data_IF_710134912551
#
_entry.id   IF_710134912551
#
_cell.length_a   1.000
_cell.length_b   1.000
_cell.length_c   1.000
_cell.angle_alpha   90.00
_cell.angle_beta   90.00
_cell.angle_gamma   90.00
#
_symmetry.space_group_name_H-M   'P 1'
#
loop_
_entity.id
_entity.type
_entity.pdbx_description
1 polymer ?
#
# COMPACT_ATOMS: atom_id res chain seq x y z
N UNK A 1 -8.60 64.57 -23.53
CA UNK A 1 -8.25 64.98 -24.64
C UNK A 1 -8.96 63.83 -25.83
N UNK A 2 -10.10 64.94 -26.46
CA UNK A 2 -11.14 64.81 -27.35
C UNK A 2 -10.61 63.70 -28.83
N UNK A 3 -11.95 62.84 -28.29
CA UNK A 3 -12.47 61.51 -29.07
C UNK A 3 -12.30 61.56 -30.94
N UNK A 4 -12.03 62.33 -31.17
CA UNK A 4 -12.61 63.01 -32.40
C UNK A 4 -10.88 63.81 -33.52
N UNK A 5 -10.03 63.62 -32.86
CA UNK A 5 -9.04 64.21 -33.57
C UNK A 5 -9.12 62.47 -35.00
N UNK A 6 -9.49 63.32 -36.27
CA UNK A 6 -9.64 62.39 -37.41
C UNK A 6 -7.99 62.03 -37.85
N UNK A 7 -7.50 61.34 -37.29
CA UNK A 7 -6.16 61.01 -37.65
C UNK A 7 -6.04 60.27 -39.35
N UNK A 8 -6.16 61.50 -39.59
CA UNK A 8 -5.73 61.03 -41.86
C UNK A 8 -4.88 59.69 -41.67
N UNK A 9 -5.49 58.43 -41.82
CA UNK A 9 -4.80 57.45 -42.11
C UNK A 9 -4.50 57.28 -43.32
N UNK A 10 -3.05 56.72 -44.06
CA UNK A 10 -2.84 56.17 -45.31
C UNK A 10 -2.73 54.84 -45.18
N UNK A 11 -3.50 54.10 -45.88
CA UNK A 11 -3.48 53.01 -45.71
C UNK A 11 -2.31 51.39 -46.12
N UNK A 12 -1.28 51.24 -45.20
CA UNK A 12 -0.25 50.34 -45.57
C UNK A 12 0.07 49.07 -45.92
N UNK A 13 -1.22 48.52 -46.22
CA UNK A 13 -0.77 47.37 -46.89
C UNK A 13 -1.73 45.78 -47.28
N UNK A 14 -3.40 46.63 -46.82
CA UNK A 14 -4.10 45.32 -46.99
C UNK A 14 -4.97 45.66 -47.61
N UNK A 15 -5.78 46.50 -48.01
CA UNK A 15 -6.63 47.40 -48.79
C UNK A 15 -6.54 46.91 -50.46
N UNK A 16 -6.74 45.79 -50.96
CA UNK A 16 -7.01 45.10 -52.16
C UNK A 16 -7.77 45.58 -53.04
N UNK A 17 -8.56 47.08 -53.31
CA UNK A 17 -9.73 47.46 -54.19
C UNK A 17 -10.42 46.03 -54.78
N UNK A 18 -10.38 44.86 -54.49
CA UNK A 18 -11.16 43.99 -55.10
C UNK A 18 -12.26 43.68 -54.51
N UNK A 19 -13.53 43.85 -54.85
CA UNK A 19 -14.85 43.64 -54.21
C UNK A 19 -14.70 41.81 -54.03
N UNK A 20 -14.87 41.05 -52.77
CA UNK A 20 -15.39 41.66 -51.67
C UNK A 20 -14.02 41.90 -50.26
N UNK A 21 -13.65 42.88 -50.36
CA UNK A 21 -12.77 42.97 -49.91
C UNK A 21 -13.22 44.03 -47.95
N UNK A 22 -12.92 43.28 -47.01
CA UNK A 22 -13.16 44.27 -46.22
C UNK A 22 -12.87 45.50 -46.01
N UNK A 23 -14.59 46.44 -45.94
CA UNK A 23 -14.39 48.24 -46.17
C UNK A 23 -13.40 48.27 -45.03
N UNK A 24 -12.98 49.62 -45.05
CA UNK A 24 -12.17 50.33 -44.27
C UNK A 24 -13.06 50.73 -42.88
N UNK A 25 -13.75 51.13 -42.90
CA UNK A 25 -14.72 50.94 -41.59
C UNK A 25 -14.52 49.61 -40.91
N UNK A 26 -14.75 48.50 -41.11
CA UNK A 26 -14.92 47.30 -40.67
C UNK A 26 -13.30 47.19 -40.06
N UNK A 27 -12.37 46.95 -41.06
CA UNK A 27 -10.90 46.97 -40.50
C UNK A 27 -10.88 48.28 -39.48
N UNK A 28 -10.50 49.35 -39.63
CA UNK A 28 -10.86 50.13 -38.06
C UNK A 28 -11.31 49.50 -36.46
N UNK A 29 -12.60 48.73 -37.41
CA UNK A 29 -13.07 48.34 -35.92
C UNK A 29 -12.39 47.35 -35.14
N UNK A 30 -11.53 46.34 -36.39
CA UNK A 30 -11.55 45.23 -36.04
C UNK A 30 -10.10 45.39 -35.27
N UNK A 31 -9.14 46.90 -35.98
CA UNK A 31 -7.60 47.04 -35.06
C UNK A 31 -8.14 48.32 -34.07
N UNK A 32 -9.04 48.87 -33.44
CA UNK A 32 -9.62 49.00 -32.91
C UNK A 32 -9.78 48.37 -31.49
N UNK A 33 -10.55 47.60 -31.70
CA UNK A 33 -11.03 46.65 -30.96
C UNK A 33 -9.52 45.54 -30.37
N UNK A 34 -8.73 45.25 -31.37
CA UNK A 34 -7.51 44.00 -31.09
C UNK A 34 -6.50 45.17 -30.42
N UNK A 35 -6.68 46.72 -30.46
CA UNK A 35 -6.10 47.39 -29.46
C UNK A 35 -6.33 47.74 -28.35
N UNK A 36 -7.47 47.44 -28.18
CA UNK A 36 -8.20 47.50 -26.56
C UNK A 36 -7.49 46.43 -25.75
N UNK A 37 -7.51 44.97 -26.06
CA UNK A 37 -7.00 43.81 -25.85
C UNK A 37 -5.40 44.12 -26.23
N UNK A 38 -4.41 44.86 -26.00
CA UNK A 38 -3.24 44.98 -26.47
C UNK A 38 -2.38 44.46 -27.10
N UNK A 39 -3.52 43.91 -28.61
CA UNK A 39 -2.75 42.93 -29.77
C UNK A 39 -2.89 43.97 -30.90
N UNK A 40 -1.90 44.18 -31.73
CA UNK A 40 -1.93 44.81 -32.94
C UNK A 40 -2.15 43.60 -34.19
N UNK A 41 -3.06 44.28 -34.95
CA UNK A 41 -2.91 43.58 -36.15
C UNK A 41 -1.78 42.79 -36.77
N UNK A 42 -0.54 43.52 -37.27
CA UNK A 42 0.60 43.03 -37.39
C UNK A 42 1.33 41.70 -36.50
N UNK A 43 0.85 41.96 -35.16
CA UNK A 43 1.24 41.02 -34.04
C UNK A 43 0.43 39.69 -34.36
N UNK A 44 -0.39 39.84 -34.62
CA UNK A 44 -1.48 38.62 -34.85
C UNK A 44 -1.27 38.21 -35.79
N UNK A 45 -1.14 38.69 -37.36
CA UNK A 45 -0.49 38.31 -38.19
C UNK A 45 0.97 37.70 -38.44
N UNK A 46 1.72 38.61 -38.13
CA UNK A 46 3.00 37.64 -37.53
C UNK A 46 3.27 36.61 -36.69
N UNK A 47 2.32 36.14 -35.91
CA UNK A 47 2.32 35.13 -34.87
C UNK A 47 1.78 34.20 -35.69
N UNK A 48 1.27 33.93 -36.97
CA UNK A 48 1.08 32.39 -37.96
C UNK A 48 0.29 31.90 -37.66
N UNK A 49 -0.48 31.72 -36.56
CA UNK A 49 -1.37 30.39 -35.56
C UNK A 49 -0.19 29.87 -34.95
N UNK A 50 1.22 30.25 -34.59
CA UNK A 50 2.17 29.16 -34.05
C UNK A 50 2.64 29.67 -32.85
N UNK A 51 2.75 28.87 -31.84
CA UNK A 51 3.03 29.36 -29.93
C UNK A 51 4.66 29.71 -30.68
N UNK A 52 5.20 29.00 -31.04
CA UNK A 52 6.92 30.02 -32.10
C UNK A 52 7.16 31.47 -32.50
N UNK A 53 6.06 31.75 -32.78
CA UNK A 53 6.29 33.18 -33.31
C UNK A 53 5.50 34.25 -31.85
N UNK A 54 4.69 33.46 -31.18
CA UNK A 54 4.02 34.08 -30.06
C UNK A 54 5.18 34.81 -28.94
N UNK A 55 5.15 36.35 -28.77
CA UNK A 55 6.61 36.25 -27.62
C UNK A 55 5.65 36.77 -26.51
N UNK A 56 6.49 36.17 -25.17
CA UNK A 56 5.63 35.88 -23.93
C UNK A 56 6.98 36.51 -22.96
N UNK A 57 6.62 37.26 -21.58
CA UNK A 57 7.68 37.44 -20.63
C UNK A 57 8.09 36.27 -20.00
N UNK A 58 9.19 35.90 -20.25
CA UNK A 58 9.34 34.43 -19.08
C UNK A 58 9.65 35.22 -17.46
N UNK A 59 8.72 35.47 -16.51
CA UNK A 59 8.44 35.86 -15.33
C UNK A 59 9.65 35.29 -14.52
N UNK A 60 10.16 34.16 -14.66
CA UNK A 60 10.91 33.22 -13.68
C UNK A 60 11.99 32.61 -14.09
N UNK A 61 12.35 32.95 -15.47
CA UNK A 61 13.71 33.12 -15.80
C UNK A 61 13.63 31.70 -16.26
N UNK A 62 12.63 30.64 -16.88
CA UNK A 62 12.78 28.99 -17.35
C UNK A 62 13.69 29.18 -18.49
N UNK A 63 13.87 30.00 -19.62
CA UNK A 63 14.79 29.81 -21.06
C UNK A 63 15.52 31.41 -20.86
N UNK A 64 15.42 32.71 -20.38
CA UNK A 64 16.29 33.70 -20.53
C UNK A 64 16.27 34.29 -19.31
N UNK A 65 17.08 35.37 -18.88
CA UNK A 65 17.04 35.81 -17.40
C UNK A 65 15.49 36.00 -17.46
N UNK A 66 14.68 36.08 -16.26
CA UNK A 66 13.59 37.16 -15.42
C UNK A 66 13.24 37.84 -16.07
N UNK A 67 12.09 38.14 -16.38
CA UNK A 67 11.35 39.26 -17.00
C UNK A 67 11.45 39.27 -18.39
N UNK A 68 12.70 38.88 -18.84
CA UNK A 68 13.14 38.83 -20.55
C UNK A 68 12.22 38.23 -21.33
N UNK A 69 12.32 38.48 -22.62
CA UNK A 69 11.41 38.08 -23.72
C UNK A 69 11.71 36.85 -23.98
N UNK A 70 10.71 35.70 -24.35
CA UNK A 70 10.74 34.38 -25.05
C UNK A 70 9.77 34.44 -25.99
N UNK A 71 10.12 32.99 -26.23
CA UNK A 71 8.76 32.52 -27.39
C UNK A 71 8.00 31.55 -26.60
N UNK A 72 6.63 31.37 -26.81
CA UNK A 72 5.87 30.78 -26.08
C UNK A 72 5.85 29.26 -26.14
N UNK A 73 6.22 28.81 -27.43
CA UNK A 73 7.04 27.51 -27.13
C UNK A 73 8.38 27.03 -26.43
N UNK A 74 9.53 27.69 -26.52
CA UNK A 74 10.01 27.74 -25.48
C UNK A 74 10.00 28.12 -24.12
N UNK A 75 9.10 28.33 -23.97
CA UNK A 75 8.67 28.65 -22.42
C UNK A 75 8.08 27.15 -22.27
N UNK A 76 6.72 26.46 -23.12
CA UNK A 76 6.55 25.35 -22.82
C UNK A 76 7.50 23.92 -22.88
N UNK A 77 8.80 24.11 -23.69
CA UNK A 77 9.29 23.25 -23.91
C UNK A 77 10.29 23.11 -22.52
N UNK A 78 10.58 24.36 -22.25
CA UNK A 78 11.34 24.20 -20.55
C UNK A 78 10.67 24.02 -19.81
N UNK A 79 9.37 24.04 -19.51
CA UNK A 79 8.41 23.65 -18.77
C UNK A 79 8.13 21.87 -18.32
N UNK A 80 7.78 21.35 -19.82
CA UNK A 80 7.71 20.10 -20.27
C UNK A 80 9.01 19.77 -19.61
N UNK A 81 10.15 20.06 -19.70
CA UNK A 81 11.55 19.53 -19.36
C UNK A 81 12.06 19.63 -17.96
N UNK A 82 11.48 20.61 -17.22
CA UNK A 82 11.34 20.35 -16.23
C UNK A 82 10.49 19.32 -15.44
N UNK A 83 9.36 19.49 -15.77
CA UNK A 83 8.53 18.35 -15.50
C UNK A 83 8.67 17.20 -15.21
N UNK A 84 8.75 16.83 -16.70
CA UNK A 84 9.11 15.21 -16.82
C UNK A 84 10.67 15.05 -16.71
N UNK A 85 11.61 15.94 -16.52
CA UNK A 85 13.34 15.38 -16.18
C UNK A 85 13.08 15.58 -14.66
N UNK A 86 13.07 17.13 -14.02
CA UNK A 86 13.62 17.24 -12.88
C UNK A 86 12.22 17.17 -11.98
N UNK A 87 10.75 17.66 -12.05
CA UNK A 87 10.09 17.28 -10.88
C UNK A 87 9.54 16.06 -10.89
N UNK A 88 9.02 15.51 -12.31
CA UNK A 88 8.77 13.87 -12.11
C UNK A 88 9.37 13.17 -13.21
N UNK A 89 10.87 12.87 -11.59
CA UNK A 89 12.03 12.33 -12.43
C UNK A 89 11.37 11.22 -12.38
N UNK A 90 11.41 10.30 -13.23
CA UNK A 90 10.80 8.73 -13.72
C UNK A 90 11.43 7.67 -12.42
N UNK A 91 13.05 8.20 -12.53
CA UNK A 91 13.87 7.14 -11.30
C UNK A 91 13.35 7.56 -9.84
N UNK A 92 12.25 8.26 -9.65
CA UNK A 92 12.03 8.35 -7.87
C UNK A 92 10.16 8.14 -7.95
N UNK A 93 9.84 8.10 -9.54
CA UNK A 93 8.96 6.75 -9.54
C UNK A 93 8.97 5.34 -9.67
N UNK A 94 9.47 5.18 -8.49
CA UNK A 94 9.84 3.49 -8.36
C UNK A 94 8.82 2.69 -7.44
N UNK A 95 8.97 1.55 -7.89
CA UNK A 95 8.06 0.60 -7.37
C UNK A 95 8.29 0.87 -5.41
N UNK A 96 7.15 1.16 -4.84
CA UNK A 96 6.90 1.29 -3.25
C UNK A 96 8.01 0.62 -2.68
N UNK A 97 8.32 -0.73 -3.32
CA UNK A 97 8.52 -1.97 -1.65
C UNK A 97 10.27 -1.47 -1.69
N UNK A 98 11.08 -0.77 -2.78
CA UNK A 98 12.64 -1.17 -2.87
C UNK A 98 13.19 0.11 -2.43
N UNK A 99 12.71 1.58 -2.32
CA UNK A 99 13.29 2.41 -2.02
C UNK A 99 13.89 2.98 -0.26
N UNK A 100 15.06 2.79 -0.45
CA UNK A 100 16.18 2.75 0.88
C UNK A 100 16.47 3.90 1.03
N UNK A 101 16.50 5.50 0.47
CA UNK A 101 16.86 6.60 0.87
C UNK A 101 15.92 7.77 1.11
N UNK A 102 15.69 8.12 2.42
CA UNK A 102 14.47 8.81 3.11
C UNK A 102 14.54 10.31 2.53
N UNK A 103 14.97 10.48 1.52
CA UNK A 103 14.87 11.96 1.35
C UNK A 103 14.18 11.71 -0.28
N UNK A 104 13.56 10.55 -0.81
CA UNK A 104 12.50 10.46 -1.58
C UNK A 104 11.63 9.57 -1.21
N UNK A 105 10.68 10.69 -1.84
CA UNK A 105 8.91 10.50 -1.92
C UNK A 105 8.19 8.82 -0.61
N UNK A 106 7.76 10.05 0.16
CA UNK A 106 6.37 9.21 1.38
C UNK A 106 5.92 7.91 1.08
N UNK A 107 7.06 6.57 0.06
CA UNK A 107 6.61 5.26 0.86
C UNK A 107 7.36 4.02 0.23
N UNK A 108 8.62 4.71 -0.13
CA UNK A 108 9.69 3.85 0.05
C UNK A 108 10.53 3.16 1.39
N UNK A 109 10.70 4.49 2.10
CA UNK A 109 10.57 3.99 3.98
C UNK A 109 10.16 3.62 4.58
N UNK A 110 8.42 3.59 4.28
CA UNK A 110 7.48 3.01 5.17
C UNK A 110 7.66 1.96 4.68
N UNK A 111 7.89 1.49 3.09
CA UNK A 111 7.82 0.13 3.15
C UNK A 111 8.68 -1.27 3.98
N UNK A 112 9.89 -0.88 3.32
CA UNK A 112 11.28 -1.53 4.22
C UNK A 112 11.30 -1.57 5.61
N UNK A 113 10.35 -0.42 5.91
CA UNK A 113 10.71 -0.39 7.98
C UNK A 113 9.04 -1.21 8.21
N UNK A 114 7.99 -1.13 7.20
CA UNK A 114 6.97 -2.25 7.20
C UNK A 114 7.33 -3.72 6.91
N UNK A 115 8.15 -4.01 5.93
CA UNK A 115 8.75 -5.72 5.98
C UNK A 115 9.15 -5.40 6.74
N UNK A 116 10.55 -4.94 7.33
CA UNK A 116 10.65 -5.49 8.64
C UNK A 116 9.99 -5.67 10.12
N UNK A 117 8.99 -4.91 10.32
CA UNK A 117 8.14 -5.06 11.32
C UNK A 117 7.34 -5.98 11.17
N UNK A 118 7.01 -6.92 10.00
CA UNK A 118 6.22 -7.98 9.32
C UNK A 118 6.89 -9.28 9.16
N UNK A 119 8.01 -9.16 9.46
CA UNK A 119 9.40 -10.04 9.45
C UNK A 119 9.31 -10.85 10.99
N UNK A 120 9.44 -9.81 11.78
CA UNK A 120 9.70 -9.48 12.94
C UNK A 120 8.19 -9.94 13.73
N UNK A 121 7.28 -9.73 13.06
CA UNK A 121 5.86 -10.21 13.65
C UNK A 121 5.60 -11.63 13.24
N UNK A 122 5.73 -12.19 12.41
CA UNK A 122 5.77 -13.71 11.65
C UNK A 122 6.37 -14.89 12.44
N UNK A 123 7.81 -13.99 12.69
CA UNK A 123 8.65 -14.78 13.49
C UNK A 123 8.75 -15.22 14.99
N UNK A 124 8.14 -14.18 15.51
CA UNK A 124 7.47 -13.97 16.81
C UNK A 124 6.23 -14.84 17.37
N UNK A 125 5.54 -15.07 15.87
CA UNK A 125 4.51 -15.35 16.01
C UNK A 125 4.72 -17.37 15.70
N UNK A 126 5.62 -17.49 15.07
CA UNK A 126 6.13 -19.01 14.63
C UNK A 126 6.59 -19.69 16.10
N UNK A 127 7.38 -18.46 16.79
CA UNK A 127 7.97 -19.07 18.51
C UNK A 127 6.59 -19.49 19.24
N UNK A 128 5.67 -18.47 19.58
CA UNK A 128 4.77 -18.27 20.65
C UNK A 128 4.11 -19.88 20.06
N UNK A 129 3.91 -20.11 18.92
CA UNK A 129 3.02 -21.32 18.48
C UNK A 129 3.89 -22.50 18.79
N UNK A 130 5.21 -22.67 18.69
CA UNK A 130 6.08 -23.35 19.26
C UNK A 130 6.51 -23.72 20.91
N UNK A 131 6.01 -22.90 21.46
CA UNK A 131 6.34 -22.62 22.70
C UNK A 131 4.97 -23.04 23.60
N UNK A 132 3.76 -22.40 22.80
CA UNK A 132 2.32 -23.22 23.30
C UNK A 132 2.10 -24.51 23.48
N UNK A 133 3.00 -25.17 22.52
CA UNK A 133 2.13 -26.13 22.14
C UNK A 133 3.29 -27.42 22.95
N UNK A 134 4.14 -27.11 24.24
CA UNK A 134 4.34 -27.76 25.43
C UNK A 134 3.07 -27.78 26.43
N UNK A 135 2.23 -27.08 26.41
CA UNK A 135 1.55 -26.23 27.43
C UNK A 135 -0.19 -27.05 27.31
N UNK A 136 -0.41 -26.69 26.29
CA UNK A 136 -1.86 -26.57 25.90
C UNK A 136 -2.61 -26.65 24.66
N UNK A 137 -2.56 -28.53 24.34
CA UNK A 137 -3.33 -28.97 24.13
C UNK A 137 -5.08 -29.49 25.44
N UNK A 138 -5.16 -28.56 25.96
CA UNK A 138 -6.59 -29.28 27.26
C UNK A 138 -7.26 -30.13 26.35
N UNK A 139 -7.35 -31.38 26.32
CA UNK A 139 -7.98 -32.66 25.90
C UNK A 139 -9.07 -32.45 26.97
N UNK A 140 -10.20 -31.90 26.80
CA UNK A 140 -11.75 -31.66 27.71
C UNK A 140 -12.45 -32.76 27.14
N UNK A 141 -13.13 -33.60 27.75
CA UNK A 141 -14.21 -34.63 27.54
C UNK A 141 -15.16 -35.18 28.51
N UNK A 142 -16.32 -35.21 28.09
CA UNK A 142 -17.43 -35.14 28.76
C UNK A 142 -17.40 -36.75 29.81
N UNK A 143 -16.78 -37.44 29.37
CA UNK A 143 -17.21 -39.02 29.72
C UNK A 143 -15.77 -39.36 30.45
N UNK A 144 -16.32 -40.22 31.45
CA UNK A 144 -14.83 -40.43 32.64
C UNK A 144 -14.65 -41.37 33.22
N UNK A 145 -15.73 -42.48 33.10
CA UNK A 145 -15.38 -43.50 33.54
C UNK A 145 -13.86 -44.06 32.48
N UNK A 146 -13.88 -45.74 33.42
CA UNK A 146 -12.38 -46.15 33.22
C UNK A 146 -12.33 -46.56 31.80
N UNK A 147 -12.93 -46.91 31.06
CA UNK A 147 -13.39 -47.43 29.66
C UNK A 147 -13.63 -46.83 28.90
N UNK A 148 -13.92 -45.37 28.78
CA UNK A 148 -14.16 -44.59 27.80
C UNK A 148 -12.59 -43.66 28.05
N UNK A 149 -12.54 -43.58 28.89
CA UNK A 149 -10.87 -42.60 29.39
C UNK A 149 -10.05 -43.31 28.34
N UNK A 150 -9.86 -44.82 28.37
CA UNK A 150 -8.89 -45.72 27.56
C UNK A 150 -9.07 -45.34 26.38
N UNK A 151 -10.02 -45.86 25.97
CA UNK A 151 -11.11 -45.75 24.36
C UNK A 151 -10.35 -43.94 23.65
N UNK A 152 -11.00 -43.11 24.42
CA UNK A 152 -10.84 -41.69 24.05
C UNK A 152 -9.58 -41.13 24.12
N UNK A 153 -8.38 -41.84 24.72
CA UNK A 153 -6.83 -41.92 24.96
C UNK A 153 -6.38 -42.30 23.62
N UNK A 154 -6.68 -43.71 23.18
CA UNK A 154 -6.05 -44.34 22.59
C UNK A 154 -6.71 -43.75 20.76
N UNK A 155 -7.99 -43.52 20.90
CA UNK A 155 -8.14 -43.02 19.16
C UNK A 155 -7.43 -42.01 19.26
N UNK A 156 -7.77 -40.86 20.23
CA UNK A 156 -6.50 -39.62 20.26
C UNK A 156 -4.88 -39.33 20.22
N UNK A 157 -5.00 -40.79 20.72
CA UNK A 157 -3.33 -40.86 20.76
C UNK A 157 -2.04 -40.24 19.94
N UNK A 158 -2.58 -40.29 18.13
CA UNK A 158 -1.76 -39.67 17.46
C UNK A 158 -1.48 -38.31 17.55
N UNK A 159 -2.95 -37.26 17.77
CA UNK A 159 -3.65 -36.17 17.63
C UNK A 159 -2.53 -35.40 18.82
N UNK A 160 -2.21 -35.93 19.94
CA UNK A 160 -0.97 -35.90 20.98
C UNK A 160 0.36 -35.18 20.26
N UNK A 161 0.86 -34.08 20.81
CA UNK A 161 2.68 -33.51 20.79
C UNK A 161 3.22 -34.70 21.67
N UNK A 162 4.28 -35.02 20.79
CA UNK A 162 5.78 -35.73 21.68
C UNK A 162 5.99 -34.73 22.76
N UNK A 163 6.44 -34.89 23.91
CA UNK A 163 5.93 -34.11 25.45
C UNK A 163 4.97 -34.12 26.15
N UNK A 164 4.76 -33.59 27.18
CA UNK A 164 4.08 -33.34 28.25
C UNK A 164 2.80 -32.42 27.42
N UNK A 165 1.58 -33.41 27.89
CA UNK A 165 0.39 -32.17 27.60
C UNK A 165 -0.78 -32.85 28.59
N UNK A 166 -1.76 -31.42 29.66
CA UNK A 166 -2.28 -31.60 29.98
C UNK A 166 -3.86 -31.96 29.67
N UNK A 167 -4.79 -32.74 30.72
CA UNK A 167 -6.22 -33.65 30.70
C UNK A 167 -6.89 -33.04 31.01
N UNK A 168 -8.52 -33.46 31.11
CA UNK A 168 -9.55 -32.78 31.96
C UNK A 168 -10.48 -33.58 31.58
N UNK A 169 -10.91 -35.11 32.11
CA UNK A 169 -12.05 -35.66 31.72
C UNK A 169 -13.31 -35.05 33.14
N UNK A 170 -14.18 -34.51 32.83
CA UNK A 170 -15.25 -34.30 33.28
C UNK A 170 -16.48 -34.67 33.17
N UNK A 171 -17.28 -34.60 33.87
CA UNK A 171 -18.53 -34.67 34.06
C UNK A 171 -19.53 -33.91 35.21
N UNK A 172 -20.67 -34.34 35.60
CA UNK A 172 -21.90 -33.53 36.36
C UNK A 172 -21.04 -34.07 37.85
N UNK A 173 -20.65 -35.39 37.96
CA UNK A 173 -20.65 -35.91 39.26
C UNK A 173 -19.34 -35.73 39.43
N UNK A 174 -17.69 -35.79 38.46
CA UNK A 174 -16.77 -35.67 39.48
C UNK A 174 -15.49 -35.49 38.07
N UNK A 175 -14.89 -35.27 38.19
CA UNK A 175 -13.47 -34.57 37.22
C UNK A 175 -11.69 -35.26 37.75
N UNK A 176 -11.40 -35.62 36.46
CA UNK A 176 -10.08 -36.25 36.67
C UNK A 176 -9.46 -35.14 35.55
N UNK A 177 -7.99 -35.12 36.80
CA UNK A 177 -6.84 -33.90 36.01
C UNK A 177 -5.60 -34.70 36.06
N UNK A 178 -5.05 -34.59 35.04
CA UNK A 178 -3.86 -34.78 34.57
C UNK A 178 -2.90 -34.81 33.77
N UNK A 179 -1.73 -35.74 33.38
CA UNK A 179 -1.34 -35.39 32.06
C UNK A 179 -0.64 -36.72 31.43
N UNK A 180 -0.23 -36.30 30.01
CA UNK A 180 0.27 -37.22 29.04
C UNK A 180 1.88 -37.12 29.25
N UNK A 181 2.58 -37.97 29.38
CA UNK A 181 4.03 -37.98 28.73
C UNK A 181 4.34 -38.78 27.69
N UNK A 182 4.10 -38.35 26.28
CA UNK A 182 4.15 -38.97 25.28
C UNK A 182 5.84 -38.80 24.72
N UNK A 183 6.06 -40.31 24.31
CA UNK A 183 7.35 -40.06 23.84
C UNK A 183 7.48 -40.26 22.43
N UNK A 184 6.83 -41.07 21.59
CA UNK A 184 6.24 -41.17 20.12
C UNK A 184 5.11 -41.67 20.18
N UNK A 185 4.70 -41.92 18.96
CA UNK A 185 2.76 -42.42 18.29
C UNK A 185 2.92 -44.35 18.99
N UNK A 186 4.20 -44.61 19.30
CA UNK A 186 3.56 -46.51 19.98
C UNK A 186 4.20 -46.26 21.34
N UNK A 187 4.68 -45.06 22.06
CA UNK A 187 5.20 -45.09 23.59
C UNK A 187 4.72 -44.25 24.49
N UNK A 188 4.44 -43.73 25.49
CA UNK A 188 3.95 -43.12 26.14
C UNK A 188 3.54 -43.49 27.82
N UNK A 189 2.89 -42.54 28.58
CA UNK A 189 2.23 -42.14 29.92
C UNK A 189 1.25 -41.85 29.96
N UNK A 190 0.14 -42.21 31.07
CA UNK A 190 -0.58 -40.80 31.43
C UNK A 190 -1.05 -41.60 32.99
N UNK A 191 -0.92 -40.05 33.84
CA UNK A 191 -1.25 -40.34 34.78
C UNK A 191 -2.81 -38.87 35.32
N UNK A 192 -3.68 -40.04 35.42
CA UNK A 192 -4.58 -38.83 36.24
C UNK A 192 -5.35 -38.97 37.64
N UNK A 193 -5.79 -38.29 38.30
CA UNK A 193 -6.33 -37.68 39.51
C UNK A 193 -7.38 -37.46 40.17
N UNK A 194 -8.17 -37.72 40.78
CA UNK A 194 -9.83 -37.09 40.73
C UNK A 194 -9.82 -36.73 42.29
N UNK A 195 -10.97 -35.65 42.57
CA UNK A 195 -10.67 -35.14 43.74
C UNK A 195 -10.67 -35.50 44.84
N UNK A 196 -10.99 -37.01 44.77
CA UNK A 196 -10.95 -37.92 46.40
C UNK A 196 -9.88 -38.46 46.29
N UNK A 197 -8.80 -38.19 45.70
CA UNK A 197 -7.08 -39.17 46.01
C UNK A 197 -7.11 -40.14 44.66
N UNK A 198 -7.95 -40.75 43.89
CA UNK A 198 -8.05 -42.18 43.30
C UNK A 198 -6.96 -41.69 42.13
N UNK A 199 -6.25 -42.40 41.89
CA UNK A 199 -5.58 -42.32 41.13
C UNK A 199 -5.53 -43.65 39.87
N UNK A 200 -5.32 -42.88 38.28
CA UNK A 200 -5.41 -43.99 37.27
C UNK A 200 -3.71 -43.51 36.65
N UNK A 201 -3.37 -45.06 36.26
CA UNK A 201 -1.76 -44.62 35.51
C UNK A 201 -1.93 -45.77 34.25
N UNK A 202 -2.07 -45.40 32.88
CA UNK A 202 -2.12 -45.90 31.79
C UNK A 202 -0.43 -45.66 31.18
N UNK A 203 -0.27 -47.19 30.43
CA UNK A 203 1.00 -47.34 29.61
C UNK A 203 0.63 -47.14 28.02
N UNK A 204 0.98 -46.76 27.23
CA UNK A 204 0.86 -46.65 25.89
C UNK A 204 2.06 -47.84 25.30
N UNK A 205 1.70 -48.58 24.62
CA UNK A 205 2.77 -49.50 23.67
C UNK A 205 2.17 -50.24 23.01
N UNK A 206 2.44 -49.42 21.82
CA UNK A 206 2.12 -50.06 20.24
C UNK A 206 0.77 -49.70 19.89
N UNK A 207 -0.34 -50.63 19.70
CA UNK A 207 -1.23 -50.19 19.81
C UNK A 207 -2.42 -50.45 20.44
N UNK A 208 -2.17 -50.50 22.24
CA UNK A 208 -3.38 -50.29 23.01
C UNK A 208 -2.71 -49.90 24.28
N UNK A 209 -3.84 -48.97 24.85
CA UNK A 209 -3.67 -48.26 26.21
C UNK A 209 -3.92 -49.10 27.08
N UNK A 210 -2.99 -49.70 28.63
CA UNK A 210 -2.62 -50.58 29.23
C UNK A 210 -2.76 -50.02 30.66
N UNK A 211 -3.72 -50.38 31.56
CA UNK A 211 -3.60 -50.16 32.74
C UNK A 211 -2.86 -50.25 33.69
N UNK A 212 -2.03 -49.38 34.22
CA UNK A 212 -0.56 -49.74 35.35
C UNK A 212 -1.15 -49.79 36.36
N UNK A 213 -1.90 -48.96 36.87
CA UNK A 213 -2.38 -48.91 38.52
C UNK A 213 -3.87 -48.30 38.48
N UNK A 214 -4.25 -48.76 39.34
CA UNK A 214 -5.46 -47.92 39.44
C UNK A 214 -5.95 -48.25 40.57
N UNK A 215 -6.18 -47.34 41.57
CA UNK A 215 -6.38 -46.86 42.93
C UNK A 215 -7.67 -46.60 43.34
N UNK A 216 -8.45 -46.90 43.39
CA UNK A 216 -10.23 -46.78 43.73
C UNK A 216 -9.84 -45.95 45.70
#
# INVERSE_FOLDING_TARGET
>A
MGMNDKHNYDPTKWVDNSEPDIDAEHLNKIESALQEYGVSIDELAAAGGTAAKVKATDTYGLVVSALGESTAQALIDAIANKVMNELINKNKIVNNLLATDASTVLAGTQGAALDKRLVAAENAVAQLNSEALFTNALHTVSANDSNGIKNDMYANWNTFKTGVAALLYRNSAEAWIGLINKYDNAKGSVLLINSWGSIKVYRHYGTVLTDIYVAS
#
